data_IF_841007639262
#
_entry.id   IF_841007639262
#
_cell.length_a   1.000
_cell.length_b   1.000
_cell.length_c   1.000
_cell.angle_alpha   90.00
_cell.angle_beta   90.00
_cell.angle_gamma   90.00
#
_symmetry.space_group_name_H-M   'P 1'
#
loop_
_entity.id
_entity.type
_entity.pdbx_description
1 polymer ?
#
# COMPACT_ATOMS: atom_id res chain seq x y z
N UNK A 1 -19.41 -12.94 -5.54
CA UNK A 1 -18.06 -12.08 -5.13
C UNK A 1 -18.42 -10.77 -6.07
N UNK A 2 -18.23 -9.47 -5.46
CA UNK A 2 -18.29 -8.52 -5.73
C UNK A 2 -17.20 -7.65 -6.39
N UNK A 3 -17.08 -7.18 -7.28
CA UNK A 3 -16.29 -5.62 -7.62
C UNK A 3 -16.46 -4.54 -6.88
N UNK A 4 -15.35 -3.47 -6.87
CA UNK A 4 -16.21 -2.72 -6.04
C UNK A 4 -14.97 -1.42 -6.65
N UNK A 5 -15.72 -0.38 -7.09
CA UNK A 5 -14.86 1.12 -6.95
C UNK A 5 -14.89 1.73 -5.69
N UNK A 6 -13.57 2.02 -5.72
CA UNK A 6 -13.26 2.90 -4.53
C UNK A 6 -13.24 4.40 -4.89
N UNK A 7 -13.78 4.69 -4.29
CA UNK A 7 -14.27 7.05 -4.34
C UNK A 7 -13.57 7.40 -3.28
N UNK A 8 -12.45 8.31 -3.57
CA UNK A 8 -11.57 8.84 -2.93
C UNK A 8 -13.11 10.12 -2.56
N UNK A 9 -12.83 10.25 -1.24
CA UNK A 9 -13.20 11.86 -1.00
C UNK A 9 -12.73 13.14 -0.58
N UNK A 10 -13.18 13.90 -0.43
CA UNK A 10 -12.12 15.24 0.03
C UNK A 10 -11.12 15.41 1.08
N UNK A 11 -10.51 16.23 1.11
CA UNK A 11 -9.02 15.86 2.23
C UNK A 11 -9.48 16.37 3.63
N UNK A 12 -9.24 15.45 4.55
CA UNK A 12 -9.78 15.86 6.10
C UNK A 12 -8.58 15.61 7.03
N UNK A 13 -8.56 16.13 8.01
CA UNK A 13 -7.42 16.07 9.52
C UNK A 13 -8.75 15.12 10.85
N UNK A 14 -9.73 15.31 10.46
CA UNK A 14 -10.24 14.14 11.11
C UNK A 14 -11.11 12.71 10.90
N UNK A 15 -10.53 12.25 11.71
CA UNK A 15 -11.16 10.35 11.30
C UNK A 15 -12.74 10.49 11.32
N UNK A 16 -13.29 9.90 10.19
CA UNK A 16 -14.96 9.64 10.52
C UNK A 16 -15.00 7.63 10.69
N UNK A 17 -15.94 7.43 10.85
CA UNK A 17 -15.78 5.90 11.79
C UNK A 17 -17.66 5.13 10.19
N UNK A 18 -17.79 6.03 9.02
CA UNK A 18 -18.70 5.75 7.98
C UNK A 18 -17.85 5.87 6.92
N UNK A 19 -16.53 5.26 6.69
CA UNK A 19 -16.08 5.14 5.71
C UNK A 19 -15.51 3.73 5.28
N UNK A 20 -15.22 3.23 4.31
CA UNK A 20 -14.34 1.81 4.28
C UNK A 20 -12.94 2.06 4.33
N UNK A 21 -12.19 3.28 4.50
CA UNK A 21 -10.79 3.58 4.33
C UNK A 21 -10.53 4.82 4.24
N UNK A 22 -9.08 4.60 4.05
CA UNK A 22 -8.32 5.96 3.84
C UNK A 22 -7.26 5.49 3.21
N UNK A 23 -6.90 6.92 2.65
CA UNK A 23 -5.55 6.88 1.84
C UNK A 23 -5.00 8.04 2.85
N UNK A 24 -3.48 7.95 2.64
CA UNK A 24 -2.22 8.90 3.85
C UNK A 24 -2.88 8.53 4.95
N UNK A 25 -2.51 9.70 5.89
CA UNK A 25 -3.16 9.51 7.39
C UNK A 25 -1.92 8.85 8.06
N UNK A 26 -2.75 8.19 9.27
CA UNK A 26 -2.39 7.56 10.19
C UNK A 26 -3.09 6.07 10.03
N UNK A 27 -1.78 5.47 10.23
CA UNK A 27 -2.89 3.65 10.73
C UNK A 27 -2.98 3.27 11.94
N UNK A 28 -4.32 2.65 12.36
CA UNK A 28 -4.48 2.10 13.18
C UNK A 28 -3.96 1.01 13.74
N UNK A 29 -4.48 0.56 15.03
CA UNK A 29 -3.80 -1.04 15.41
C UNK A 29 -2.63 -1.19 16.02
N UNK A 30 -1.41 -0.52 15.31
CA UNK A 30 -0.35 -0.56 15.89
C UNK A 30 0.13 0.45 17.04
N UNK A 31 1.54 -0.22 17.88
CA UNK A 31 1.85 0.89 18.37
C UNK A 31 3.17 1.75 17.52
N UNK A 32 3.71 2.81 17.98
CA UNK A 32 4.73 3.52 17.63
C UNK A 32 6.06 2.15 17.20
N UNK A 33 6.29 1.57 18.18
CA UNK A 33 7.23 0.86 18.13
C UNK A 33 7.77 -0.89 17.23
N UNK A 34 6.26 -0.78 16.32
CA UNK A 34 5.24 -1.72 15.78
C UNK A 34 5.85 -1.47 14.37
N UNK A 35 5.35 0.26 14.12
CA UNK A 35 5.93 0.64 12.22
C UNK A 35 6.87 -0.05 11.91
N UNK A 36 6.49 -0.30 10.22
CA UNK A 36 7.19 -1.48 9.69
C UNK A 36 8.70 -0.34 9.08
N UNK A 37 9.68 -0.54 9.63
CA UNK A 37 10.58 0.14 9.27
C UNK A 37 11.26 -0.58 7.88
N UNK A 38 11.56 0.47 6.65
CA UNK A 38 12.18 0.68 5.52
C UNK A 38 13.63 -0.74 5.58
N UNK A 39 13.49 -2.08 5.31
CA UNK A 39 14.89 -2.25 5.12
C UNK A 39 16.07 -1.72 4.60
N UNK A 40 16.03 -0.56 3.45
CA UNK A 40 17.01 -0.07 2.87
C UNK A 40 17.40 1.08 3.37
N UNK A 41 16.64 1.84 3.90
CA UNK A 41 16.91 3.28 4.78
C UNK A 41 17.23 3.29 6.03
N UNK A 42 16.29 2.29 6.81
CA UNK A 42 16.16 2.36 8.10
C UNK A 42 15.03 3.22 8.79
N UNK A 43 14.25 4.12 8.00
CA UNK A 43 13.48 4.74 8.15
C UNK A 43 12.14 4.30 8.54
N UNK A 44 11.31 4.66 9.07
CA UNK A 44 9.99 4.39 9.30
C UNK A 44 8.96 4.27 7.77
N UNK A 45 8.39 3.39 7.39
CA UNK A 45 7.85 2.82 6.06
C UNK A 45 6.36 4.04 5.94
N UNK A 46 6.75 4.47 4.87
CA UNK A 46 4.90 5.64 4.42
C UNK A 46 3.69 4.47 4.82
N UNK A 47 2.65 5.43 5.62
CA UNK A 47 1.62 4.88 5.57
C UNK A 47 1.02 4.97 4.24
N UNK A 48 0.42 4.13 3.33
CA UNK A 48 -0.53 5.10 1.75
C UNK A 48 -2.07 4.92 2.69
N UNK A 49 -2.40 3.74 2.65
CA UNK A 49 -3.74 3.68 3.30
C UNK A 49 -4.09 2.46 4.20
N UNK A 50 -5.54 2.63 4.61
CA UNK A 50 -5.60 1.84 5.55
C UNK A 50 -7.23 1.31 4.90
N UNK A 51 -7.34 -0.16 4.18
CA UNK A 51 -8.72 -0.68 3.64
C UNK A 51 -9.10 -1.60 4.80
N UNK A 52 -10.83 -1.26 4.90
CA UNK A 52 -11.50 -2.47 5.41
C UNK A 52 -12.23 -2.88 4.37
N UNK A 53 -12.07 -4.90 4.27
CA UNK A 53 -12.56 -5.64 3.77
C UNK A 53 -13.78 -5.64 3.77
N UNK A 54 -14.27 -5.86 2.45
CA UNK A 54 -15.86 -6.28 2.27
C UNK A 54 -15.58 -8.04 3.21
N UNK A 55 -16.67 -8.58 3.19
CA UNK A 55 -17.09 -9.73 3.64
C UNK A 55 -16.55 -10.99 3.17
N UNK A 56 -16.68 -10.95 1.38
CA UNK A 56 -16.32 -11.43 0.64
C UNK A 56 -14.63 -11.32 0.40
N UNK A 57 -14.19 -10.39 0.93
CA UNK A 57 -12.85 -10.18 0.80
C UNK A 57 -12.00 -10.64 2.02
N UNK A 58 -12.56 -11.35 2.84
CA UNK A 58 -11.76 -11.60 4.21
C UNK A 58 -11.31 -13.46 4.11
N UNK A 59 -9.95 -13.06 3.42
CA UNK A 59 -9.45 -13.72 2.85
C UNK A 59 -8.59 -14.53 3.68
N UNK A 60 -8.34 -13.78 5.31
CA UNK A 60 -7.62 -14.28 6.17
C UNK A 60 -8.46 -14.93 7.88
N UNK A 61 -9.20 -14.99 7.29
CA UNK A 61 -10.43 -15.21 8.05
C UNK A 61 -11.60 -14.43 8.89
N UNK A 62 -12.59 -15.02 9.35
CA UNK A 62 -13.47 -13.74 9.25
C UNK A 62 -13.23 -12.46 10.17
N UNK A 63 -12.28 -12.64 10.99
CA UNK A 63 -11.60 -11.77 12.31
C UNK A 63 -10.74 -10.93 11.74
N UNK A 64 -10.05 -11.09 10.25
CA UNK A 64 -9.18 -9.91 9.87
C UNK A 64 -10.58 -9.39 8.86
N UNK A 65 -10.98 -7.79 9.48
CA UNK A 65 -11.50 -6.99 8.67
C UNK A 65 -11.17 -5.97 7.86
N UNK A 66 -9.46 -5.49 8.29
CA UNK A 66 -9.20 -4.78 7.33
C UNK A 66 -7.53 -4.78 6.98
N UNK A 67 -6.93 -4.53 6.28
CA UNK A 67 -4.98 -4.48 5.83
C UNK A 67 -5.26 -3.07 6.13
N UNK A 68 -3.76 -2.51 6.65
CA UNK A 68 -2.84 -1.28 6.77
C UNK A 68 -2.02 -1.52 5.66
N UNK A 69 -1.40 -0.67 4.78
CA UNK A 69 -0.68 -1.01 3.72
C UNK A 69 0.28 0.31 3.73
N UNK A 70 1.49 -0.21 3.97
CA UNK A 70 3.20 0.43 3.58
C UNK A 70 4.08 0.23 3.12
N UNK A 71 4.82 1.65 2.44
CA UNK A 71 5.95 1.29 1.25
C UNK A 71 6.80 1.93 1.60
N UNK A 72 8.08 2.02 1.15
CA UNK A 72 9.51 2.87 0.64
C UNK A 72 8.70 4.30 0.22
N UNK A 73 8.84 5.49 0.84
CA UNK A 73 8.99 6.86 0.85
C UNK A 73 8.88 7.17 -0.69
N UNK A 74 8.11 7.57 -1.43
CA UNK A 74 8.70 8.27 -2.60
C UNK A 74 9.86 8.95 -3.46
N UNK A 75 10.76 9.55 -2.10
CA UNK A 75 11.71 10.14 -2.35
C UNK A 75 12.78 9.57 -1.70
N UNK A 76 12.76 8.15 -1.35
CA UNK A 76 13.42 7.43 -1.65
C UNK A 76 13.34 5.90 -2.50
N UNK A 77 12.74 6.27 -3.55
CA UNK A 77 12.50 5.76 -4.71
C UNK A 77 12.79 6.42 -6.01
N UNK A 78 14.00 6.33 -6.35
CA UNK A 78 14.51 6.66 -7.71
C UNK A 78 15.00 5.57 -8.54
N UNK A 79 14.10 5.05 -8.89
CA UNK A 79 14.30 4.20 -9.70
C UNK A 79 14.68 2.32 -8.95
N UNK A 80 14.49 2.82 -7.73
CA UNK A 80 15.27 1.86 -6.87
C UNK A 80 15.09 2.56 -5.09
N UNK A 81 15.27 1.30 -4.14
CA UNK A 81 15.30 1.97 -2.93
C UNK A 81 16.47 3.08 -2.82
N UNK A 82 16.58 3.82 -1.81
CA UNK A 82 17.59 4.96 -1.25
C UNK A 82 17.92 3.85 0.01
N UNK A 83 19.49 3.26 -0.61
CA UNK A 83 20.28 2.90 0.23
C UNK A 83 21.31 3.03 1.59
N UNK A 84 20.73 2.82 2.35
CA UNK A 84 21.49 3.12 4.00
C UNK A 84 22.99 2.17 4.39
N UNK A 85 23.10 2.02 5.44
CA UNK A 85 24.23 0.66 5.51
C UNK A 85 24.15 -0.32 5.16
N UNK A 86 25.28 -1.14 4.87
CA UNK A 86 25.02 -2.47 4.72
C UNK A 86 24.74 -3.28 6.07
N UNK A 87 23.89 -4.21 5.78
CA UNK A 87 23.44 -5.29 6.52
C UNK A 87 21.99 -4.40 6.93
N UNK A 88 21.59 -3.73 6.71
CA UNK A 88 20.01 -2.67 7.28
C UNK A 88 19.22 -3.90 6.78
N UNK A 89 18.94 -4.10 5.69
CA UNK A 89 17.88 -4.96 5.03
C UNK A 89 18.14 -6.70 5.80
N UNK A 90 18.98 -6.89 5.96
CA UNK A 90 18.77 -8.01 7.06
C UNK A 90 18.58 -8.21 8.71
N UNK A 91 18.98 -7.31 8.92
CA UNK A 91 18.39 -7.15 10.05
C UNK A 91 17.19 -6.39 10.64
N UNK A 92 16.31 -5.52 9.55
CA UNK A 92 14.95 -5.66 9.64
C UNK A 92 14.10 -6.42 8.90
N UNK A 93 14.50 -6.98 7.96
CA UNK A 93 13.33 -7.43 7.07
C UNK A 93 13.53 -8.95 8.01
N UNK A 94 14.65 -9.58 8.42
CA UNK A 94 14.60 -11.30 8.85
C UNK A 94 15.43 -11.18 10.40
N UNK A 95 14.82 -10.00 11.20
CA UNK A 95 16.17 -10.34 12.86
C UNK A 95 16.59 -11.49 13.00
N UNK A 96 17.74 -12.16 13.18
CA UNK A 96 18.00 -13.23 13.58
C UNK A 96 17.49 -13.21 15.40
N UNK A 97 17.70 -14.14 16.09
CA UNK A 97 17.38 -14.71 17.40
C UNK A 97 18.55 -13.61 18.42
N UNK A 98 19.73 -14.09 17.89
CA UNK A 98 20.84 -13.02 18.67
C UNK A 98 21.04 -11.73 17.27
N UNK A 99 21.86 -10.73 18.64
CA UNK A 99 22.05 -9.54 18.08
C UNK A 99 23.18 -9.43 16.90
N UNK A 100 22.85 -8.67 15.89
CA UNK A 100 24.39 -8.40 15.02
C UNK A 100 25.56 -8.03 15.60
N UNK A 101 26.25 -8.44 15.11
CA UNK A 101 27.82 -8.36 15.85
C UNK A 101 28.41 -6.94 15.75
N UNK A 102 27.79 -6.21 14.34
CA UNK A 102 27.92 -4.65 14.80
C UNK A 102 26.87 -4.27 15.03
N UNK A 103 27.50 -3.65 16.23
CA UNK A 103 26.92 -2.84 17.36
C UNK A 103 25.89 -1.70 16.83
N UNK A 104 26.38 -1.23 15.42
CA UNK A 104 25.45 0.11 15.44
C UNK A 104 24.46 -0.06 14.32
N UNK A 105 24.47 -1.71 13.83
CA UNK A 105 23.06 -2.49 13.78
C UNK A 105 21.77 -2.73 14.58
N UNK A 106 22.54 -2.98 15.84
CA UNK A 106 21.39 -3.44 17.27
C UNK A 106 20.48 -2.63 17.66
N UNK A 107 20.53 -1.23 17.41
CA UNK A 107 18.84 -0.03 17.36
C UNK A 107 17.70 -0.65 16.38
N UNK A 108 18.42 -0.55 15.04
CA UNK A 108 17.76 -1.36 13.95
C UNK A 108 16.98 -2.68 14.41
N UNK A 109 17.23 -3.71 14.86
CA UNK A 109 17.52 -5.25 15.29
C UNK A 109 16.36 -4.94 16.27
N UNK A 110 16.67 -4.41 17.37
CA UNK A 110 15.60 -4.42 18.56
C UNK A 110 14.55 -3.47 18.22
N UNK A 111 14.33 -2.77 17.01
CA UNK A 111 12.98 -2.34 16.58
C UNK A 111 11.82 -3.35 15.40
N UNK A 112 13.36 -3.92 14.71
CA UNK A 112 12.79 -4.72 14.35
C UNK A 112 12.07 -6.22 14.44
N UNK A 113 12.34 -6.56 15.93
CA UNK A 113 11.77 -7.48 16.70
C UNK A 113 10.52 -7.50 17.38
N UNK A 114 10.42 -6.07 17.25
CA UNK A 114 9.20 -5.33 17.96
C UNK A 114 7.50 -5.41 16.56
N UNK A 115 8.06 -5.77 15.46
CA UNK A 115 7.43 -6.02 14.76
C UNK A 115 5.71 -6.39 14.96
N UNK A 116 4.67 -6.41 14.26
CA UNK A 116 3.54 -6.02 14.40
C UNK A 116 3.28 -7.77 14.60
N UNK A 117 2.12 -8.97 14.73
CA UNK A 117 2.45 -10.37 14.87
C UNK A 117 1.94 -10.35 13.52
N UNK A 118 0.66 -9.59 12.45
CA UNK A 118 0.68 -9.82 11.28
C UNK A 118 0.88 -9.13 10.26
N UNK A 119 2.22 -8.49 10.33
CA UNK A 119 3.32 -7.85 9.77
C UNK A 119 3.40 -9.02 8.84
N UNK A 120 3.30 -8.51 7.17
CA UNK A 120 3.91 -9.09 6.28
C UNK A 120 4.75 -8.29 5.05
N UNK A 121 5.63 -8.62 4.56
CA UNK A 121 6.87 -8.06 4.25
C UNK A 121 7.03 -8.41 2.34
N UNK A 122 7.04 -7.31 1.74
CA UNK A 122 6.94 -7.72 0.28
C UNK A 122 8.29 -7.16 0.12
N UNK A 123 8.27 -7.14 -1.82
CA UNK A 123 9.33 -6.94 -2.31
C UNK A 123 9.10 -6.00 -3.95
N UNK A 124 8.81 -5.36 -4.57
CA UNK A 124 8.99 -5.30 -6.08
C UNK A 124 10.25 -6.22 -6.73
N UNK A 125 9.98 -5.46 -8.17
CA UNK A 125 11.31 -5.59 -8.91
C UNK A 125 12.50 -4.69 -8.99
N UNK A 126 12.19 -3.48 -8.84
CA UNK A 126 12.56 -2.65 -8.71
C UNK A 126 13.92 -2.56 -6.91
N UNK A 127 13.48 -3.25 -6.39
CA UNK A 127 13.59 -3.73 -4.73
C UNK A 127 13.23 -2.92 -3.90
N UNK A 128 12.07 -2.12 -3.94
CA UNK A 128 11.46 -1.39 -3.48
C UNK A 128 10.73 -1.85 -2.26
N UNK A 129 10.30 -1.51 -0.65
CA UNK A 129 9.90 -2.51 -0.02
C UNK A 129 8.01 -2.29 0.26
N UNK A 130 7.80 -3.33 0.58
CA UNK A 130 6.51 -2.88 0.87
C UNK A 130 5.74 -3.89 2.26
N UNK A 131 5.27 -3.27 2.77
CA UNK A 131 4.46 -3.88 4.03
C UNK A 131 2.92 -3.74 4.19
N UNK A 132 2.13 -4.85 4.95
CA UNK A 132 0.74 -5.11 5.00
C UNK A 132 0.73 -5.70 6.46
N UNK A 133 -0.08 -4.74 7.26
CA UNK A 133 -0.54 -5.12 8.30
C UNK A 133 -2.28 -5.52 8.18
N UNK A 134 -2.17 -7.05 8.85
CA UNK A 134 -3.22 -7.30 8.90
C UNK A 134 -4.27 -7.22 10.20
N UNK A 135 -5.37 -6.18 10.24
CA UNK A 135 -6.27 -5.55 11.35
C UNK A 135 -7.64 -6.85 12.00
N UNK A 136 -7.53 -6.72 12.76
CA UNK A 136 -9.30 -7.23 13.46
C UNK A 136 -9.63 -6.14 13.87
N UNK A 137 -11.02 -5.96 13.91
CA UNK A 137 -11.99 -4.86 14.16
C UNK A 137 -11.96 -4.61 15.51
N UNK A 138 -11.36 -4.29 16.15
CA UNK A 138 -10.99 -3.62 18.10
C UNK A 138 -9.74 -2.83 17.26
N UNK A 139 -8.61 -3.34 16.64
CA UNK A 139 -7.55 -2.49 15.73
C UNK A 139 -7.40 -1.90 14.99
N UNK A 140 -8.59 -2.16 14.33
CA UNK A 140 -9.37 -0.62 12.93
C UNK A 140 -10.11 0.18 13.82
N UNK A 141 -10.96 0.10 14.58
CA UNK A 141 -11.63 1.37 15.48
C UNK A 141 -10.53 1.82 16.12
N UNK A 142 -9.83 0.98 16.87
CA UNK A 142 -8.92 2.05 17.57
C UNK A 142 -8.40 3.26 17.11
N UNK A 143 -7.19 3.49 18.15
CA UNK A 143 -6.64 5.32 18.25
C UNK A 143 -5.26 4.96 16.70
N UNK A 144 -5.12 5.50 15.99
CA UNK A 144 -4.53 6.51 15.36
C UNK A 144 -3.05 6.68 15.96
N UNK A 145 -2.32 5.62 15.51
CA UNK A 145 -1.08 5.52 15.95
C UNK A 145 0.33 6.61 15.20
N UNK A 146 0.73 7.30 16.12
CA UNK A 146 1.54 8.44 15.64
C UNK A 146 2.63 8.11 14.56
N UNK A 147 3.38 8.70 13.96
CA UNK A 147 4.79 8.63 13.44
C UNK A 147 6.05 8.30 14.96
N UNK A 148 6.21 7.08 14.75
CA UNK A 148 7.10 6.88 15.67
C UNK A 148 8.51 7.45 15.62
N UNK A 149 9.40 7.24 16.86
CA UNK A 149 10.32 7.82 17.32
C UNK A 149 11.15 7.28 16.08
N UNK A 150 12.05 8.05 15.73
CA UNK A 150 13.35 7.27 14.67
C UNK A 150 14.13 6.71 15.63
N UNK A 151 14.94 5.92 15.13
CA UNK A 151 15.83 4.91 15.61
C UNK A 151 17.45 5.74 16.04
N UNK A 152 17.47 5.47 17.21
CA UNK A 152 18.84 5.81 17.33
C UNK A 152 20.18 5.32 16.87
N UNK A 153 20.71 5.92 15.81
CA UNK A 153 21.88 5.29 15.17
C UNK A 153 22.40 6.47 14.23
N UNK A 154 23.69 7.00 14.42
CA UNK A 154 24.54 7.49 12.99
C UNK A 154 24.04 6.79 11.73
N UNK A 155 24.15 5.09 11.80
CA UNK A 155 23.46 4.46 10.62
C UNK A 155 22.00 5.20 9.72
N UNK A 156 21.18 6.14 10.72
CA UNK A 156 20.37 6.64 10.15
C UNK A 156 20.63 7.81 9.57
N UNK A 157 21.69 8.03 9.75
CA UNK A 157 21.71 9.55 9.06
C UNK A 157 22.38 9.74 7.66
N UNK A 158 22.86 8.13 6.96
CA UNK A 158 23.52 7.99 5.84
C UNK A 158 22.35 8.26 4.80
N UNK A 159 21.19 8.16 4.73
CA UNK A 159 20.06 8.80 4.39
C UNK A 159 19.37 9.90 4.34
N UNK A 160 19.52 10.32 4.07
CA UNK A 160 18.12 11.94 4.04
C UNK A 160 16.85 11.37 4.55
N UNK A 161 16.35 12.03 5.32
CA UNK A 161 15.29 11.34 6.12
C UNK A 161 14.26 11.68 5.28
N UNK A 162 12.80 11.08 5.41
CA UNK A 162 11.67 10.85 4.18
C UNK A 162 10.99 12.46 4.51
N UNK A 163 10.57 12.63 3.51
CA UNK A 163 9.89 14.62 3.76
C UNK A 163 8.34 14.30 4.29
N UNK A 164 7.85 13.04 4.32
CA UNK A 164 6.55 12.87 4.61
C UNK A 164 6.27 13.07 6.57
N UNK A 165 7.78 12.75 7.19
CA UNK A 165 8.24 12.43 8.33
C UNK A 165 7.91 13.89 8.90
N UNK A 166 8.20 15.07 8.11
CA UNK A 166 8.00 16.60 8.23
C UNK A 166 7.04 16.95 8.09
N UNK A 167 6.12 16.85 6.85
CA UNK A 167 5.22 17.52 6.61
C UNK A 167 3.73 16.69 5.88
N UNK A 168 3.61 15.34 6.77
CA UNK A 168 3.19 14.48 6.41
C UNK A 168 2.67 14.01 4.93
N UNK A 169 2.51 12.49 4.91
CA UNK A 169 2.33 12.14 3.52
C UNK A 169 1.55 12.67 2.44
N UNK A 170 0.52 13.15 2.90
CA UNK A 170 -0.62 13.89 1.73
C UNK A 170 0.44 15.11 0.98
N UNK A 171 1.17 16.22 1.53
CA UNK A 171 1.56 17.48 1.09
C UNK A 171 3.45 16.24 0.12
N UNK A 172 3.65 15.83 0.60
CA UNK A 172 5.12 14.84 0.32
C UNK A 172 4.46 14.39 -1.01
N UNK A 173 3.52 13.71 -1.32
CA UNK A 173 2.88 12.91 -2.48
C UNK A 173 2.93 14.08 -3.50
N UNK A 174 1.90 15.35 -3.24
CA UNK A 174 1.96 16.58 -4.36
C UNK A 174 3.16 17.19 -4.47
N UNK A 175 4.23 17.01 -3.40
CA UNK A 175 5.74 17.78 -3.57
C UNK A 175 6.28 17.46 -4.79
N UNK A 176 6.77 15.64 -4.20
CA UNK A 176 7.26 14.42 -5.14
C UNK A 176 6.68 14.28 -6.60
N UNK A 177 5.39 14.15 -6.89
CA UNK A 177 5.22 13.47 -7.51
C UNK A 177 4.33 14.58 -8.47
N UNK A 178 3.91 15.41 -7.82
CA UNK A 178 2.53 16.42 -9.16
C UNK A 178 1.49 15.89 -8.68
N UNK A 179 1.56 15.28 -7.81
CA UNK A 179 -0.66 15.18 -7.27
C UNK A 179 -0.99 16.34 -6.93
N UNK A 180 -2.27 15.92 -6.77
CA UNK A 180 -3.84 16.80 -6.44
C UNK A 180 -3.08 17.45 -4.73
N UNK A 181 -2.65 18.27 -4.29
CA UNK A 181 -2.40 19.08 -3.29
C UNK A 181 -3.70 19.16 -2.13
N UNK A 182 -3.53 18.74 -1.09
CA UNK A 182 -4.52 19.07 0.09
C UNK A 182 -4.42 20.89 0.30
N UNK A 183 -5.25 21.25 0.25
CA UNK A 183 -5.34 22.81 0.68
C UNK A 183 -5.92 23.12 2.27
N UNK A 184 -6.05 22.27 3.09
CA UNK A 184 -6.30 21.60 4.37
C UNK A 184 -4.63 22.54 5.43
N UNK A 185 -5.06 23.57 5.93
CA UNK A 185 -4.17 24.44 6.78
C UNK A 185 -4.63 24.32 8.33
N UNK A 186 -3.38 22.92 8.62
CA UNK A 186 -3.36 22.37 10.02
C UNK A 186 -1.98 22.34 10.57
N UNK A 187 -2.03 22.22 11.81
CA UNK A 187 -0.34 21.95 12.41
C UNK A 187 -0.17 20.09 12.72
N UNK A 188 -1.64 19.51 12.47
CA UNK A 188 -2.20 18.25 12.68
C UNK A 188 -1.28 17.63 11.30
N UNK A 189 -0.30 17.90 10.36
CA UNK A 189 -0.21 17.30 9.20
C UNK A 189 -0.10 15.80 8.61
N UNK A 190 0.18 15.35 9.86
CA UNK A 190 0.50 13.40 9.73
C UNK A 190 -1.05 13.16 9.50
N UNK A 191 -1.91 13.63 10.21
CA UNK A 191 -3.52 13.43 10.20
C UNK A 191 -4.45 13.88 8.97
N UNK A 192 -3.97 14.27 7.99
CA UNK A 192 -4.36 14.49 6.62
C UNK A 192 -4.60 13.74 5.88
N UNK A 193 -5.73 12.91 5.41
CA UNK A 193 -6.23 11.58 4.57
C UNK A 193 -7.22 12.30 3.51
N UNK A 194 -7.55 11.25 2.97
CA UNK A 194 -8.81 11.17 2.04
C UNK A 194 -9.05 9.69 2.30
N UNK A 195 -11.19 9.77 3.25
CA UNK A 195 -11.49 9.06 3.24
C UNK A 195 -11.74 8.22 1.97
N UNK A 196 -12.50 7.39 1.68
CA UNK A 196 -12.94 6.43 0.68
C UNK A 196 -14.27 5.65 0.80
N UNK A 197 -14.87 5.03 0.44
CA UNK A 197 -15.93 4.35 0.44
C UNK A 197 -16.55 3.32 -1.18
N UNK A 198 -16.83 2.00 -0.67
CA UNK A 198 -16.68 1.04 -1.50
C UNK A 198 -18.13 1.07 -2.28
N UNK A 199 -17.91 1.23 -3.35
CA UNK A 199 -19.17 1.38 -4.15
C UNK A 199 -18.90 -0.32 -5.25
N UNK A 200 -20.16 -0.95 -5.33
CA UNK A 200 -20.32 -2.14 -6.11
C UNK A 200 -20.27 -1.98 -7.73
N UNK A 201 -19.79 -2.56 -8.42
CA UNK A 201 -19.64 -2.40 -9.67
C UNK A 201 -20.90 -3.22 -10.22
N UNK A 202 -21.42 -2.28 -10.85
CA UNK A 202 -22.73 -3.30 -11.67
C UNK A 202 -22.16 -3.71 -12.85
N UNK A 203 -21.98 -5.74 -13.15
CA UNK A 203 -21.63 -5.70 -14.36
C UNK A 203 -20.47 -5.94 -14.82
N UNK A 204 -19.27 -5.47 -13.84
CA UNK A 204 -18.05 -6.26 -14.01
C UNK A 204 -17.97 -7.36 -14.62
N UNK A 205 -17.07 -7.65 -15.86
CA UNK A 205 -17.47 -9.47 -16.40
C UNK A 205 -16.90 -9.72 -15.72
N UNK A 206 -15.85 -9.58 -14.82
CA UNK A 206 -14.67 -10.24 -14.33
C UNK A 206 -14.93 -10.26 -12.76
N UNK A 207 -15.94 -9.65 -12.40
CA UNK A 207 -16.24 -9.96 -10.62
C UNK A 207 -15.78 -11.40 -10.74
N UNK A 208 -14.99 -11.93 -9.50
CA UNK A 208 -14.59 -13.22 -9.12
C UNK A 208 -13.94 -14.29 -9.85
N UNK A 209 -13.74 -13.58 -10.93
CA UNK A 209 -12.56 -14.15 -11.85
C UNK A 209 -11.35 -13.89 -11.36
N UNK A 210 -10.53 -15.20 -11.68
CA UNK A 210 -8.88 -14.94 -11.37
C UNK A 210 -8.15 -14.15 -12.83
N UNK A 211 -7.77 -13.49 -12.59
CA UNK A 211 -7.34 -12.20 -13.43
C UNK A 211 -6.17 -13.09 -14.23
N UNK A 212 -6.43 -13.09 -15.92
CA UNK A 212 -5.77 -13.43 -17.16
C UNK A 212 -5.41 -12.88 -17.95
N UNK A 213 -4.42 -12.55 -18.48
CA UNK A 213 -3.44 -11.93 -20.06
C UNK A 213 -3.98 -12.50 -21.09
N UNK A 214 -4.79 -11.73 -21.57
CA UNK A 214 -4.97 -12.62 -23.05
C UNK A 214 -4.57 -11.23 -23.86
N UNK A 215 -3.85 -11.34 -25.11
CA UNK A 215 -3.22 -10.35 -26.00
C UNK A 215 -4.21 -10.11 -27.88
N UNK A 216 -4.58 -11.45 -28.07
CA UNK A 216 -5.67 -11.72 -28.92
C UNK A 216 -7.10 -11.51 -28.65
N UNK A 217 -7.62 -10.31 -27.86
CA UNK A 217 -9.08 -10.57 -26.81
C UNK A 217 -9.93 -11.90 -27.12
N UNK A 218 -8.93 -12.99 -27.01
CA UNK A 218 -9.63 -14.27 -26.05
C UNK A 218 -10.09 -14.23 -25.18
N UNK A 219 -11.29 -14.69 -24.28
CA UNK A 219 -11.71 -14.83 -23.21
C UNK A 219 -10.81 -16.08 -22.95
N UNK A 220 -9.86 -15.86 -21.95
CA UNK A 220 -8.86 -16.73 -20.87
C UNK A 220 -9.72 -17.70 -20.54
N UNK A 221 -9.03 -19.12 -20.28
CA UNK A 221 -9.92 -20.42 -19.42
C UNK A 221 -10.30 -19.88 -18.14
N UNK A 222 -11.56 -19.73 -17.77
CA UNK A 222 -11.83 -19.03 -16.39
C UNK A 222 -12.88 -17.81 -16.33
N UNK A 223 -13.03 -17.61 -17.95
CA UNK A 223 -13.90 -16.58 -18.49
C UNK A 223 -13.60 -15.14 -18.38
N UNK A 224 -12.38 -14.82 -17.68
CA UNK A 224 -11.35 -13.41 -17.76
C UNK A 224 -11.26 -12.91 -19.09
N UNK A 225 -12.10 -11.90 -19.18
CA UNK A 225 -12.34 -10.67 -20.26
C UNK A 225 -11.05 -9.50 -20.12
N UNK A 226 -10.26 -9.49 -21.03
CA UNK A 226 -9.40 -8.20 -21.47
C UNK A 226 -10.28 -7.04 -21.20
N UNK A 227 -9.85 -5.99 -20.44
CA UNK A 227 -10.44 -4.74 -20.81
C UNK A 227 -10.20 -3.99 -22.01
N UNK A 228 -9.48 -4.13 -23.12
CA UNK A 228 -9.00 -3.95 -24.12
C UNK A 228 -9.32 -4.72 -25.18
N UNK A 229 -9.71 -4.45 -25.87
CA UNK A 229 -9.43 -4.69 -27.62
C UNK A 229 -8.35 -4.63 -28.17
N UNK A 230 -8.29 -6.26 -29.30
CA UNK A 230 -7.08 -5.94 -30.21
C UNK A 230 -6.49 -5.15 -30.76
N UNK A 231 -7.32 -3.67 -30.81
CA UNK A 231 -6.86 -2.31 -31.40
C UNK A 231 -6.47 -1.61 -30.34
N UNK A 232 -6.71 -2.27 -29.01
CA UNK A 232 -5.83 -1.26 -27.51
C UNK A 232 -7.37 -0.58 -26.91
N UNK A 233 -8.33 -0.28 -28.07
CA UNK A 233 -9.84 0.38 -27.10
C UNK A 233 -10.30 -0.22 -26.17
N UNK A 234 -11.02 0.78 -25.60
CA UNK A 234 -11.82 0.32 -23.60
C UNK A 234 -13.00 -0.76 -24.56
N UNK A 235 -13.23 -2.13 -23.91
CA UNK A 235 -14.77 -2.10 -24.42
C UNK A 235 -15.89 -1.20 -23.72
N UNK A 236 -16.76 -1.21 -24.10
CA UNK A 236 -18.43 -0.33 -23.62
C UNK A 236 -18.59 -0.85 -22.41
N UNK A 237 -18.27 -1.78 -21.50
CA UNK A 237 -18.72 -2.33 -20.60
C UNK A 237 -17.27 -1.69 -19.61
N UNK A 238 -16.41 -1.11 -19.55
CA UNK A 238 -15.53 -0.66 -18.40
C UNK A 238 -15.87 0.51 -18.43
N UNK A 239 -17.01 1.53 -19.11
CA UNK A 239 -17.37 2.73 -18.54
C UNK A 239 -17.48 3.06 -17.15
N UNK A 240 -17.11 4.05 -16.72
CA UNK A 240 -17.86 4.15 -15.20
C UNK A 240 -16.19 3.53 -14.25
N UNK A 241 -16.12 2.68 -14.41
CA UNK A 241 -15.32 1.98 -13.82
C UNK A 241 -14.28 3.29 -13.50
N UNK A 242 -14.14 3.28 -12.40
CA UNK A 242 -12.77 3.70 -11.23
C UNK A 242 -11.42 3.06 -11.67
N UNK A 243 -10.25 4.22 -11.25
CA UNK A 243 -9.04 3.05 -11.60
C UNK A 243 -8.38 2.75 -10.17
N UNK A 244 -8.71 2.71 -9.14
CA UNK A 244 -8.70 2.46 -8.22
C UNK A 244 -10.18 1.62 -7.79
N UNK A 245 -9.73 0.09 -7.24
CA UNK A 245 -10.76 -0.74 -7.23
C UNK A 245 -10.35 -2.24 -6.20
N UNK A 246 -11.54 -2.79 -5.57
CA UNK A 246 -11.23 -4.47 -5.22
C UNK A 246 -11.84 -5.19 -5.88
N UNK A 247 -10.99 -6.39 -6.46
CA UNK A 247 -11.53 -7.09 -7.87
C UNK A 247 -11.75 -6.79 -8.96
N UNK A 248 -12.40 -7.47 -9.92
CA UNK A 248 -12.85 -7.36 -10.84
C UNK A 248 -12.42 -7.18 -12.49
N UNK A 249 -12.09 -6.21 -12.88
CA UNK A 249 -11.13 -5.70 -14.02
C UNK A 249 -10.51 -5.20 -14.02
N UNK A 250 -8.39 -6.09 -14.16
CA UNK A 250 -7.65 -5.41 -13.81
C UNK A 250 -7.03 -4.71 -14.74
N UNK A 251 -6.55 -3.80 -15.38
CA UNK A 251 -5.68 -2.50 -15.97
C UNK A 251 -4.67 -2.00 -15.89
N UNK A 252 -3.52 -2.75 -16.11
CA UNK A 252 -2.29 -2.90 -16.53
C UNK A 252 -2.08 -3.10 -17.95
N UNK A 253 -1.50 -2.18 -18.72
CA UNK A 253 -1.31 -2.46 -20.25
C UNK A 253 -0.36 -3.84 -20.58
N UNK A 254 0.30 -3.64 -19.76
CA UNK A 254 1.49 -5.09 -19.70
C UNK A 254 1.58 -5.62 -18.56
N UNK A 255 2.37 -6.91 -18.73
CA UNK A 255 2.74 -8.14 -17.29
C UNK A 255 2.02 -7.96 -16.54
N UNK A 256 0.63 -8.18 -16.79
CA UNK A 256 -0.49 -8.43 -15.39
C UNK A 256 0.29 -9.40 -14.49
N UNK A 257 0.47 -9.14 -13.55
CA UNK A 257 0.51 -10.29 -12.31
C UNK A 257 -0.46 -11.42 -12.21
N UNK A 258 0.02 -12.78 -11.75
CA UNK A 258 -0.82 -14.21 -11.80
C UNK A 258 -1.56 -14.16 -10.46
N UNK A 259 -2.53 -13.14 -9.90
CA UNK A 259 -3.27 -12.56 -8.70
C UNK A 259 -3.91 -13.70 -8.82
N UNK A 260 -4.85 -13.87 -6.86
CA UNK A 260 -6.21 -14.57 -7.45
C UNK A 260 -7.21 -13.04 -7.27
N UNK A 261 -8.61 -13.88 -7.71
CA UNK A 261 -9.62 -12.56 -7.19
C UNK A 261 -9.73 -11.80 -6.24
N UNK A 262 -8.90 -12.05 -5.41
CA UNK A 262 -8.84 -11.14 -4.22
C UNK A 262 -7.84 -10.06 -4.23
N UNK A 263 -7.54 -9.06 -4.76
CA UNK A 263 -7.09 -8.54 -4.85
C UNK A 263 -7.56 -6.48 -4.77
N UNK A 264 -6.84 -5.57 -4.46
CA UNK A 264 -7.13 -4.63 -4.76
C UNK A 264 -5.87 -3.70 -5.76
N UNK A 265 -6.68 -3.11 -6.82
CA UNK A 265 -5.46 -1.93 -8.00
C UNK A 265 -5.72 -1.01 -7.21
N UNK A 266 -4.83 0.02 -7.58
CA UNK A 266 -4.65 1.25 -7.12
C UNK A 266 -3.10 2.32 -7.70
N UNK A 267 -3.38 3.31 -7.83
CA UNK A 267 -2.49 4.26 -8.57
C UNK A 267 -1.95 4.93 -7.27
N UNK A 268 -0.73 5.53 -8.16
CA UNK A 268 0.03 6.39 -7.42
C UNK A 268 -0.89 7.22 -6.29
N UNK A 269 -1.57 8.37 -6.89
CA UNK A 269 -2.21 8.76 -5.71
C UNK A 269 -3.07 8.44 -4.72
N UNK A 270 -3.35 6.82 -4.73
CA UNK A 270 -3.98 6.28 -3.40
C UNK A 270 -2.63 5.80 -2.70
N UNK A 271 -1.83 6.91 -2.03
CA UNK A 271 -1.23 6.59 -0.67
C UNK A 271 0.21 7.44 -1.04
N UNK A 272 0.77 7.54 -2.43
CA UNK A 272 1.47 8.27 -2.28
C UNK A 272 2.76 7.66 -2.91
N UNK A 273 2.79 7.04 -3.66
CA UNK A 273 4.32 6.11 -4.33
C UNK A 273 4.29 6.71 -5.62
N UNK A 274 5.86 6.04 -5.79
CA UNK A 274 6.11 6.52 -7.51
C UNK A 274 6.15 4.92 -7.95
N UNK A 275 5.51 4.76 -8.80
CA UNK A 275 5.32 3.07 -10.08
C UNK A 275 5.65 3.64 -11.24
N UNK A 276 5.94 5.15 -11.76
CA UNK A 276 6.24 5.52 -12.99
C UNK A 276 5.04 5.26 -14.10
N UNK A 277 4.16 5.80 -13.43
CA UNK A 277 3.00 6.06 -14.55
C UNK A 277 2.57 4.38 -14.52
N UNK A 278 2.43 3.32 -13.81
CA UNK A 278 1.50 2.69 -13.70
C UNK A 278 0.62 2.65 -12.23
N UNK A 279 -0.12 1.13 -12.82
CA UNK A 279 -0.53 0.70 -11.35
C UNK A 279 -0.31 -0.14 -10.57
N UNK A 280 -0.56 -0.34 -9.05
CA UNK A 280 -0.07 -1.59 -8.34
C UNK A 280 -1.20 -2.73 -8.16
N UNK A 281 -0.78 -3.46 -7.73
CA UNK A 281 -1.89 -4.52 -7.12
C UNK A 281 -1.08 -5.41 -6.24
N UNK A 282 -1.78 -5.27 -5.30
CA UNK A 282 -2.21 -6.06 -4.20
C UNK A 282 -2.63 -7.38 -3.91
N UNK A 283 -2.12 -9.09 -3.83
CA UNK A 283 -2.98 -10.41 -3.65
C UNK A 283 -3.24 -9.59 -2.48
N UNK A 284 -4.58 -10.07 -1.87
CA UNK A 284 -5.19 -9.58 -0.30
C UNK A 284 -4.91 -11.23 0.15
N UNK A 285 -4.86 -11.89 -0.60
CA UNK A 285 -5.22 -13.73 -0.26
C UNK A 285 -3.58 -13.97 -0.26
N UNK A 286 -2.59 -13.52 -1.27
CA UNK A 286 -1.30 -14.44 -0.80
C UNK A 286 -0.48 -13.76 -0.04
N UNK A 287 -0.96 -12.19 -0.20
CA UNK A 287 -0.07 -11.38 0.07
C UNK A 287 1.26 -10.94 -0.47
N UNK A 288 0.80 -10.94 -1.95
CA UNK A 288 1.98 -10.61 -2.95
C UNK A 288 1.72 -8.93 -3.55
N UNK A 289 2.78 -8.40 -4.00
CA UNK A 289 2.47 -7.35 -4.81
C UNK A 289 2.80 -7.01 -5.88
N UNK A 290 2.96 -6.41 -6.44
CA UNK A 290 3.39 -5.78 -7.95
C UNK A 290 2.78 -4.85 -8.55
N UNK A 291 3.37 -4.20 -9.33
CA UNK A 291 2.97 -2.84 -10.43
C UNK A 291 3.20 -3.12 -11.98
N UNK A 292 2.73 -2.58 -12.66
CA UNK A 292 3.14 -2.65 -13.78
C UNK A 292 2.40 -1.07 -14.70
N UNK A 293 3.03 -1.50 -15.63
CA UNK A 293 2.56 -0.13 -16.74
C UNK A 293 1.15 -0.42 -17.74
#
# INVERSE_FOLDING_TARGET
MHAYDIMLGNWRHTRQHDNDGWCFGLPPGIAPEQWPLDPWSGYPMLHGFTLRLPEDYRVHGPDVVALAFFATAPDHNDGGPARGADGLPTVIAAPAALPPENTALRPFWERARLAHARLTRMQDILGCAYAVVLLRQDAFDGPLCPPPPLVDSTLLQQVAAPEWLTIGAARSCAATLGKDATTLDTPAVHAIHRPFHLVARANDPNAGKVPRQTWDGTIAEGGYQSPFREDFSYHAWTAGHAPNHLGGTMRPTQAMPEFSPYYIEFEENFGGYNFGSGNAQLDIKTLQFDWAC
#
